data_IF_270341629981
#
_entry.id   IF_270341629981
#
_cell.length_a   1.000
_cell.length_b   1.000
_cell.length_c   1.000
_cell.angle_alpha   90.00
_cell.angle_beta   90.00
_cell.angle_gamma   90.00
#
_symmetry.space_group_name_H-M   'P 1'
#
loop_
_entity.id
_entity.type
_entity.pdbx_description
1 polymer ?
#
# COMPACT_ATOMS: atom_id res chain seq x y z
N UNK A 1 14.80 -23.55 5.07
CA UNK A 1 14.63 -21.93 4.68
C UNK A 1 13.02 -21.90 4.81
N UNK A 2 12.86 -20.33 5.15
CA UNK A 2 11.17 -20.09 5.48
C UNK A 2 11.02 -19.04 4.66
N UNK A 3 9.57 -19.60 3.70
CA UNK A 3 9.26 -18.37 2.96
C UNK A 3 7.96 -17.43 3.47
N UNK A 4 8.03 -16.44 3.61
CA UNK A 4 6.52 -15.00 3.76
C UNK A 4 5.65 -15.37 2.91
N UNK A 5 5.65 -16.26 1.86
CA UNK A 5 4.41 -16.33 0.89
C UNK A 5 4.73 -17.58 -0.47
N UNK A 6 3.84 -18.43 -0.36
CA UNK A 6 4.17 -18.69 -1.68
C UNK A 6 3.31 -18.40 -2.75
N UNK A 7 3.87 -18.71 -3.99
CA UNK A 7 3.24 -18.03 -5.51
C UNK A 7 2.31 -16.72 -5.04
N UNK A 8 2.83 -15.37 -5.05
CA UNK A 8 2.22 -14.25 -4.57
C UNK A 8 1.55 -13.81 -6.28
N UNK A 9 0.07 -13.40 -6.09
CA UNK A 9 -0.97 -13.16 -7.28
C UNK A 9 -1.59 -11.61 -6.39
N UNK A 10 -1.30 -11.10 -5.19
CA UNK A 10 -1.68 -10.12 -4.72
C UNK A 10 -1.05 -8.93 -4.60
N UNK A 11 -0.05 -8.82 -5.06
CA UNK A 11 1.54 -7.52 -4.95
C UNK A 11 2.17 -7.81 -3.29
N UNK A 12 1.58 -8.56 -2.59
CA UNK A 12 2.53 -9.01 -1.62
C UNK A 12 4.07 -8.83 -0.87
N UNK A 13 4.60 -8.27 -1.68
CA UNK A 13 5.94 -7.98 -1.49
C UNK A 13 6.31 -7.07 -0.12
N UNK A 14 7.75 -7.36 0.34
CA UNK A 14 8.37 -6.85 1.48
C UNK A 14 8.87 -5.25 1.11
N UNK A 15 8.19 -3.94 1.13
CA UNK A 15 8.49 -2.88 0.59
C UNK A 15 9.45 -2.09 1.80
N UNK A 16 9.00 -2.74 3.41
CA UNK A 16 9.76 -1.81 4.34
C UNK A 16 11.21 -2.63 4.36
N UNK A 17 12.46 -2.05 4.68
CA UNK A 17 13.82 -2.50 5.14
C UNK A 17 13.08 -3.12 6.85
N UNK A 18 13.58 -4.08 7.05
CA UNK A 18 14.00 -4.95 8.33
C UNK A 18 14.25 -4.48 9.31
N UNK A 19 14.08 -4.35 10.68
CA UNK A 19 14.48 -3.88 12.56
C UNK A 19 15.04 -4.62 12.65
N UNK A 20 16.34 -4.26 13.32
CA UNK A 20 17.69 -5.25 13.77
C UNK A 20 17.13 -4.76 15.43
N UNK A 21 16.57 -5.79 16.26
CA UNK A 21 16.31 -5.27 17.67
C UNK A 21 16.80 -6.54 18.64
N UNK A 22 16.91 -6.32 19.71
CA UNK A 22 17.21 -7.72 20.83
C UNK A 22 15.85 -8.16 21.49
N UNK A 23 15.87 -9.20 21.77
CA UNK A 23 14.14 -9.61 22.09
C UNK A 23 15.16 -10.28 23.23
N UNK A 24 14.15 -10.15 24.48
CA UNK A 24 14.37 -11.84 25.62
C UNK A 24 13.59 -13.00 25.40
N UNK A 25 14.11 -14.13 25.50
CA UNK A 25 13.19 -15.49 25.34
C UNK A 25 13.96 -16.02 26.60
N UNK A 26 12.91 -16.68 27.44
CA UNK A 26 13.15 -17.71 28.98
C UNK A 26 14.52 -16.81 29.94
N UNK A 27 14.59 -15.38 29.33
CA UNK A 27 15.62 -15.13 30.28
C UNK A 27 16.92 -14.42 29.54
N UNK A 28 16.93 -15.60 28.48
CA UNK A 28 18.11 -15.38 27.74
C UNK A 28 17.93 -14.12 26.18
N UNK A 29 18.29 -13.37 26.03
CA UNK A 29 18.87 -12.08 24.91
C UNK A 29 19.14 -12.62 23.97
N UNK A 30 18.09 -12.25 22.34
CA UNK A 30 18.51 -12.86 21.42
C UNK A 30 18.54 -11.88 20.24
N UNK A 31 19.54 -11.71 19.64
CA UNK A 31 19.71 -10.92 18.57
C UNK A 31 18.92 -10.85 17.35
N UNK A 32 17.55 -9.96 17.27
CA UNK A 32 16.64 -10.53 16.19
C UNK A 32 16.94 -9.70 15.31
N UNK A 33 16.15 -10.21 13.97
CA UNK A 33 15.70 -9.46 12.85
C UNK A 33 14.22 -9.39 12.44
N UNK A 34 13.08 -8.60 12.45
CA UNK A 34 12.31 -8.31 12.39
C UNK A 34 11.85 -7.63 11.01
N UNK A 35 10.54 -8.32 10.53
CA UNK A 35 10.17 -7.74 9.42
C UNK A 35 8.52 -7.66 9.13
N UNK A 36 8.21 -6.75 9.51
CA UNK A 36 6.94 -6.29 8.76
C UNK A 36 6.56 -6.31 7.04
N UNK A 37 5.06 -6.41 7.25
CA UNK A 37 4.82 -7.11 5.55
C UNK A 37 3.66 -6.15 4.90
N UNK A 38 3.99 -6.03 3.59
CA UNK A 38 1.79 -5.91 3.09
C UNK A 38 1.10 -6.26 3.35
N UNK A 39 1.25 -7.83 3.96
CA UNK A 39 -0.03 -8.47 4.67
C UNK A 39 -0.69 -8.80 5.99
N UNK A 40 0.46 -7.36 6.63
CA UNK A 40 -0.20 -7.06 7.79
C UNK A 40 0.73 -7.94 9.43
N UNK A 41 1.58 -8.86 8.72
CA UNK A 41 2.56 -9.51 9.78
C UNK A 41 3.79 -8.88 9.80
N UNK A 42 3.96 -9.65 11.30
CA UNK A 42 5.31 -9.01 11.48
C UNK A 42 6.07 -10.75 11.50
N UNK A 43 7.08 -10.93 10.65
CA UNK A 43 7.98 -12.07 11.10
C UNK A 43 9.47 -11.88 11.53
N UNK A 44 9.48 -12.37 12.93
CA UNK A 44 10.97 -12.49 13.64
C UNK A 44 12.02 -13.15 13.71
N UNK A 45 12.57 -13.47 13.74
CA UNK A 45 14.07 -14.50 13.38
C UNK A 45 15.08 -14.01 14.12
N UNK A 46 15.61 -15.04 14.76
CA UNK A 46 17.37 -15.41 15.53
C UNK A 46 17.93 -14.84 14.17
N UNK A 47 18.32 -13.84 14.58
CA UNK A 47 19.46 -13.36 13.13
C UNK A 47 20.71 -13.78 12.66
N UNK A 48 20.94 -15.05 13.52
CA UNK A 48 22.33 -15.71 13.55
C UNK A 48 21.81 -16.84 13.30
N UNK A 49 21.09 -17.35 13.20
CA UNK A 49 20.06 -19.11 12.76
C UNK A 49 19.14 -18.69 11.91
N UNK A 50 18.81 -17.67 11.68
CA UNK A 50 17.97 -17.54 10.95
C UNK A 50 16.41 -18.09 11.27
N UNK A 51 16.03 -18.79 12.39
CA UNK A 51 15.33 -19.59 13.21
C UNK A 51 14.30 -18.73 13.79
N UNK A 52 12.90 -18.88 13.54
CA UNK A 52 11.91 -18.19 13.56
C UNK A 52 11.58 -17.78 14.94
N UNK A 53 11.37 -16.70 15.73
CA UNK A 53 11.15 -16.54 17.58
C UNK A 53 9.53 -16.94 17.44
N UNK A 54 8.71 -16.82 16.83
CA UNK A 54 7.14 -17.57 16.90
C UNK A 54 6.90 -18.50 16.08
N UNK A 55 6.39 -19.39 16.37
CA UNK A 55 5.85 -20.38 14.95
C UNK A 55 5.15 -20.17 14.37
N UNK A 56 5.52 -20.37 12.78
CA UNK A 56 4.91 -20.10 11.88
C UNK A 56 4.22 -21.49 11.37
N UNK A 57 3.00 -21.29 10.68
CA UNK A 57 2.15 -22.33 10.75
C UNK A 57 1.73 -22.10 8.75
N UNK A 58 1.67 -23.61 8.14
CA UNK A 58 1.05 -23.53 7.31
C UNK A 58 -0.20 -23.87 7.56
N UNK A 59 -1.10 -22.98 6.72
CA UNK A 59 -2.38 -23.07 6.63
C UNK A 59 -2.85 -22.96 5.22
N UNK A 60 -4.04 -23.92 4.74
CA UNK A 60 -4.89 -24.40 3.71
C UNK A 60 -5.48 -22.78 3.36
N UNK A 61 -5.53 -22.14 2.62
CA UNK A 61 -6.21 -21.12 1.30
C UNK A 61 -6.78 -21.35 0.74
N UNK A 62 -7.89 -20.87 -0.13
CA UNK A 62 -8.51 -20.95 -0.88
C UNK A 62 -7.93 -21.02 -2.17
N UNK A 63 -8.24 -22.11 -3.19
CA UNK A 63 -7.50 -22.09 -4.52
C UNK A 63 -7.94 -21.72 -6.02
N UNK A 64 -9.37 -21.69 -5.63
CA UNK A 64 -10.14 -21.37 -6.89
C UNK A 64 -9.87 -20.10 -7.55
N UNK A 65 -9.32 -20.01 -8.44
CA UNK A 65 -8.41 -18.81 -9.56
C UNK A 65 -8.94 -19.35 -10.74
N UNK A 66 -8.56 -17.68 -11.62
CA UNK A 66 -9.04 -17.99 -12.91
C UNK A 66 -8.29 -18.69 -13.73
N UNK A 67 -9.42 -19.25 -15.13
CA UNK A 67 -8.59 -19.79 -15.82
C UNK A 67 -7.20 -19.83 -16.28
N UNK A 68 -6.35 -20.69 -16.19
CA UNK A 68 -5.05 -20.50 -16.43
C UNK A 68 -3.81 -19.94 -15.49
N UNK A 69 -4.74 -19.08 -14.05
CA UNK A 69 -3.78 -18.98 -12.41
C UNK A 69 -3.64 -20.53 -11.70
N UNK A 70 -3.05 -20.29 -11.31
CA UNK A 70 -2.67 -21.78 -10.17
C UNK A 70 -2.57 -21.10 -8.59
N UNK A 71 -2.99 -20.45 -7.88
CA UNK A 71 -3.16 -20.28 -6.36
C UNK A 71 -2.47 -21.51 -5.80
N UNK A 72 -1.42 -21.34 -4.83
CA UNK A 72 -0.43 -22.00 -3.82
C UNK A 72 -2.04 -22.69 -3.12
N UNK A 73 -2.08 -23.80 -2.35
CA UNK A 73 -2.72 -24.43 -1.94
C UNK A 73 -2.42 -24.40 -0.47
N UNK A 74 -1.45 -23.45 0.02
CA UNK A 74 -0.85 -22.99 1.92
C UNK A 74 -0.33 -21.96 1.52
N UNK A 75 -0.49 -20.89 3.06
CA UNK A 75 0.56 -19.66 2.95
C UNK A 75 1.02 -19.93 4.27
N UNK A 76 2.31 -19.34 4.78
CA UNK A 76 2.92 -19.44 6.17
C UNK A 76 2.19 -18.26 7.06
N UNK A 77 1.54 -18.68 8.15
CA UNK A 77 0.72 -17.26 8.85
C UNK A 77 1.91 -17.61 10.10
N UNK A 78 2.61 -16.56 10.67
CA UNK A 78 3.34 -16.48 12.11
C UNK A 78 2.40 -16.61 12.94
N UNK A 79 1.89 -17.30 13.76
CA UNK A 79 1.08 -17.23 15.02
C UNK A 79 1.01 -15.81 15.92
N UNK A 80 2.12 -15.35 16.22
CA UNK A 80 2.25 -14.06 17.08
C UNK A 80 3.46 -13.08 16.27
N UNK A 81 3.20 -11.82 16.38
CA UNK A 81 1.87 -11.35 16.98
C UNK A 81 1.46 -11.41 16.12
N UNK A 82 -0.24 -10.94 16.71
CA UNK A 82 -1.48 -10.72 15.74
C UNK A 82 -1.27 -9.96 14.85
N UNK A 83 -1.95 -10.01 13.49
CA UNK A 83 -1.52 -8.82 12.26
C UNK A 83 -1.96 -7.54 12.73
N UNK A 84 -1.19 -7.00 12.76
CA UNK A 84 -1.48 -5.44 13.22
C UNK A 84 -2.18 -4.61 12.15
N UNK A 85 -2.82 -5.23 10.84
CA UNK A 85 -3.85 -4.28 10.44
C UNK A 85 -4.85 -5.62 9.69
N UNK A 86 -6.41 -4.94 10.00
CA UNK A 86 -6.86 -5.62 9.47
C UNK A 86 -7.08 -6.96 8.14
N UNK A 87 -7.72 -7.85 7.82
CA UNK A 87 -7.55 -9.01 6.99
C UNK A 87 -8.88 -8.90 6.50
N UNK A 88 -8.82 -9.23 4.78
CA UNK A 88 -10.04 -9.10 4.33
C UNK A 88 -11.19 -10.19 4.89
N UNK A 89 -10.67 -11.33 5.25
CA UNK A 89 -11.75 -12.02 5.58
C UNK A 89 -12.10 -11.61 6.77
N UNK A 90 -12.26 -11.04 7.69
CA UNK A 90 -12.50 -10.44 9.09
C UNK A 90 -13.63 -9.22 8.53
N UNK A 91 -13.22 -8.76 7.43
CA UNK A 91 -14.53 -7.61 6.81
C UNK A 91 -16.24 -8.55 6.54
N UNK A 92 -16.74 -7.96 7.31
CA UNK A 92 -18.57 -7.99 6.77
C UNK A 92 -19.10 -7.03 5.86
N UNK A 93 -20.22 -7.63 5.30
CA UNK A 93 -20.85 -6.86 4.53
C UNK A 93 -21.12 -5.55 4.65
N UNK A 94 -21.34 -5.45 6.43
CA UNK A 94 -22.34 -4.29 6.97
C UNK A 94 -21.08 -3.24 8.04
N UNK A 95 -19.59 -3.75 7.45
CA UNK A 95 -18.28 -3.17 7.37
C UNK A 95 -18.53 -1.57 6.59
N UNK A 96 -19.28 -0.90 6.33
CA UNK A 96 -18.81 0.36 5.49
C UNK A 96 -18.60 1.54 6.34
N UNK A 97 -17.88 2.46 5.45
CA UNK A 97 -18.03 3.75 6.97
C UNK A 97 -19.15 4.36 7.06
N UNK A 98 -18.90 4.61 8.30
CA UNK A 98 -20.39 5.74 8.92
C UNK A 98 -20.47 7.07 8.67
N UNK A 99 -19.59 7.22 7.61
CA UNK A 99 -19.76 8.54 6.95
C UNK A 99 -20.04 8.48 5.56
N UNK A 100 -20.16 7.69 4.85
CA UNK A 100 -20.53 7.37 3.54
C UNK A 100 -22.08 7.81 3.23
N UNK A 101 -22.24 8.29 2.00
CA UNK A 101 -23.90 9.21 1.70
C UNK A 101 -24.03 7.77 1.16
N UNK A 102 -23.84 6.91 0.63
CA UNK A 102 -24.42 6.00 -0.16
C UNK A 102 -23.69 4.57 0.68
N UNK A 103 -24.34 4.21 1.88
CA UNK A 103 -24.14 3.18 2.33
C UNK A 103 -24.75 1.68 2.21
N UNK A 104 -25.78 2.03 1.83
CA UNK A 104 -26.45 0.85 1.09
C UNK A 104 -25.96 -0.09 -0.21
N UNK A 105 -25.36 1.09 -1.09
CA UNK A 105 -24.67 0.54 -2.22
C UNK A 105 -23.61 -0.46 -1.99
N UNK A 106 -22.77 0.31 -1.10
CA UNK A 106 -21.32 -0.16 -0.33
C UNK A 106 -21.61 -1.29 0.32
N UNK A 107 -22.82 -1.59 0.74
CA UNK A 107 -23.04 -2.99 1.63
C UNK A 107 -23.57 -3.60 0.33
N UNK A 108 -23.80 -3.45 -0.58
CA UNK A 108 -24.25 -4.42 -1.77
C UNK A 108 -22.78 -4.87 -2.35
N UNK A 109 -22.49 -3.74 -2.60
CA UNK A 109 -20.99 -4.11 -3.41
C UNK A 109 -20.04 -5.08 -2.64
N UNK A 110 -19.75 -4.61 -1.29
CA UNK A 110 -19.05 -5.61 -0.37
C UNK A 110 -19.50 -6.85 0.09
N UNK A 111 -20.98 -7.02 0.19
CA UNK A 111 -21.11 -8.27 0.46
C UNK A 111 -21.28 -8.96 -1.13
N UNK A 112 -21.17 -8.99 -2.42
CA UNK A 112 -20.90 -9.48 -3.20
C UNK A 112 -19.30 -9.98 -3.65
N UNK A 113 -18.54 -8.91 -3.20
CA UNK A 113 -16.83 -8.89 -3.15
C UNK A 113 -16.58 -10.78 -2.51
N UNK A 114 -15.63 -10.91 -3.22
CA UNK A 114 -15.15 -12.39 -2.17
C UNK A 114 -13.82 -11.86 -1.57
N UNK A 115 -14.06 -11.86 -0.24
CA UNK A 115 -13.33 -11.74 0.53
C UNK A 115 -12.51 -12.66 1.79
N UNK A 116 -12.34 -13.81 0.97
CA UNK A 116 -11.46 -14.41 1.99
C UNK A 116 -10.06 -13.86 1.91
N UNK A 117 -9.47 -14.26 2.85
CA UNK A 117 -8.11 -14.29 3.10
C UNK A 117 -6.84 -14.96 1.94
N UNK A 118 -6.77 -14.50 1.12
CA UNK A 118 -5.68 -15.12 -0.14
C UNK A 118 -6.77 -15.53 -0.89
N UNK A 119 -8.39 -14.97 -1.61
CA UNK A 119 -9.03 -15.36 -2.42
C UNK A 119 -8.07 -14.45 -3.59
N UNK A 120 -8.14 -15.07 -4.87
CA UNK A 120 -7.59 -14.95 -5.64
C UNK A 120 -8.42 -13.84 -6.61
N UNK A 121 -7.74 -13.06 -7.40
CA UNK A 121 -8.23 -12.21 -8.43
C UNK A 121 -9.39 -12.92 -9.30
N UNK A 122 -10.76 -12.00 -9.02
CA UNK A 122 -11.89 -13.06 -9.73
C UNK A 122 -12.32 -11.28 -10.58
N UNK A 123 -13.53 -12.32 -11.54
CA UNK A 123 -14.11 -11.08 -12.38
C UNK A 123 -15.38 -10.54 -11.83
N UNK A 124 -16.03 -11.57 -10.59
CA UNK A 124 -16.94 -11.12 -9.46
C UNK A 124 -16.22 -9.46 -8.52
N UNK A 125 -15.18 -9.66 -8.52
CA UNK A 125 -14.17 -8.91 -7.89
C UNK A 125 -13.53 -9.61 -6.43
N UNK A 126 -12.45 -9.10 -5.73
CA UNK A 126 -12.01 -9.67 -4.81
C UNK A 126 -11.24 -8.62 -3.83
N UNK A 127 -11.90 -8.15 -2.47
CA UNK A 127 -11.41 -7.30 -1.29
C UNK A 127 -10.09 -7.61 -1.29
N UNK A 128 -8.82 -6.51 -1.70
CA UNK A 128 -7.85 -6.61 -0.89
C UNK A 128 -7.25 -5.70 0.53
N UNK A 129 -7.61 -6.31 0.93
CA UNK A 129 -7.49 -5.83 2.33
C UNK A 129 -6.19 -6.70 3.42
N UNK A 130 -4.88 -6.01 4.08
CA UNK A 130 -4.69 -4.70 3.39
C UNK A 130 -4.09 -4.57 1.78
N UNK A 131 -4.72 -3.55 1.65
CA UNK A 131 -4.57 -3.30 -0.18
C UNK A 131 -3.23 -3.09 -0.43
N UNK A 132 -3.32 -2.65 -2.00
CA UNK A 132 -2.06 -3.22 -2.79
C UNK A 132 -0.62 -2.45 -2.13
N UNK A 133 -1.26 -1.12 -1.41
CA UNK A 133 -0.05 -0.32 -0.51
C UNK A 133 0.30 -1.08 0.31
N UNK A 134 -0.50 -2.06 1.11
CA UNK A 134 0.03 -2.89 2.00
C UNK A 134 -0.34 -2.52 3.36
N UNK A 135 -0.17 -3.21 4.32
CA UNK A 135 -0.72 -2.48 5.67
C UNK A 135 0.84 -1.63 6.08
N UNK A 136 1.76 -2.44 6.00
CA UNK A 136 3.12 -1.79 6.30
C UNK A 136 3.39 -1.40 4.81
N UNK A 137 4.29 0.02 4.55
CA UNK A 137 4.73 0.39 3.76
C UNK A 137 6.10 0.80 3.99
N UNK A 138 7.11 1.69 2.42
CA UNK A 138 8.45 1.60 2.47
C UNK A 138 8.81 2.32 3.31
N UNK A 139 7.88 3.40 4.44
CA UNK A 139 8.66 3.66 5.55
C UNK A 139 9.61 3.16 7.01
N UNK A 140 8.91 1.61 6.88
CA UNK A 140 9.05 0.61 7.68
C UNK A 140 8.33 0.72 9.24
N UNK A 141 8.88 0.08 10.08
CA UNK A 141 8.50 0.41 11.52
C UNK A 141 9.79 1.16 12.56
N UNK A 142 9.57 2.01 12.85
CA UNK A 142 10.12 2.40 13.91
C UNK A 142 10.32 1.15 15.49
N UNK A 143 11.85 1.30 15.95
CA UNK A 143 11.57 -0.08 17.38
C UNK A 143 12.49 0.57 18.63
N UNK A 144 12.28 0.45 19.57
CA UNK A 144 13.21 0.29 20.87
C UNK A 144 14.09 -1.06 20.65
N UNK A 145 14.99 -0.82 20.32
CA UNK A 145 15.92 -2.03 19.91
C UNK A 145 16.86 -2.73 21.18
N UNK A 146 16.59 -1.97 21.96
CA UNK A 146 17.14 -2.55 23.42
C UNK A 146 15.58 -3.24 24.49
N UNK A 147 14.50 -2.77 24.50
CA UNK A 147 13.91 -2.88 24.89
C UNK A 147 13.02 -4.17 23.96
N UNK A 148 13.17 -4.48 22.75
CA UNK A 148 12.35 -4.99 21.92
C UNK A 148 10.88 -4.75 21.27
N UNK A 149 10.75 -3.47 21.08
CA UNK A 149 9.40 -2.92 21.23
C UNK A 149 9.69 -2.08 19.13
N UNK A 150 8.40 -2.80 19.42
CA UNK A 150 7.95 -2.43 17.47
C UNK A 150 6.95 -1.33 17.39
N UNK A 151 7.01 -0.57 16.90
CA UNK A 151 5.93 0.82 16.39
C UNK A 151 5.81 0.47 14.75
N UNK A 152 4.75 0.23 14.59
CA UNK A 152 4.39 0.46 13.59
C UNK A 152 2.98 1.06 13.22
N UNK A 153 3.32 1.60 11.80
CA UNK A 153 1.80 2.69 11.60
C UNK A 153 1.06 1.86 9.93
N UNK A 154 0.29 1.69 10.16
CA UNK A 154 -0.49 0.43 9.38
C UNK A 154 -1.42 1.36 8.59
N UNK A 155 -2.04 0.94 7.01
CA UNK A 155 -2.95 1.56 6.51
C UNK A 155 -3.71 0.31 6.64
N UNK A 156 -5.48 1.29 6.59
CA UNK A 156 -6.75 0.11 6.74
C UNK A 156 -7.80 0.40 5.73
N UNK A 157 -6.76 0.86 4.28
CA UNK A 157 -7.24 1.24 3.18
C UNK A 157 -7.76 -0.22 2.46
N UNK A 158 -8.82 -0.57 2.20
CA UNK A 158 -9.83 -1.47 0.80
C UNK A 158 -9.70 -1.15 -0.20
N UNK A 159 -9.52 -2.22 -1.21
CA UNK A 159 -8.76 -2.37 -2.29
C UNK A 159 -9.50 -3.15 -3.20
N UNK A 160 -10.43 -2.85 -4.24
CA UNK A 160 -11.15 -3.58 -5.07
C UNK A 160 -10.33 -4.51 -6.24
N UNK A 161 -9.70 -5.57 -6.16
CA UNK A 161 -8.87 -6.27 -7.74
C UNK A 161 -10.43 -6.95 -8.25
N UNK A 162 -10.65 -6.50 -9.44
CA UNK A 162 -11.55 -7.09 -10.40
C UNK A 162 -10.80 -7.50 -11.86
N UNK A 163 -11.06 -8.54 -12.36
CA UNK A 163 -10.67 -9.13 -13.40
C UNK A 163 -11.67 -9.16 -14.68
N UNK A 164 -11.25 -8.79 -15.85
CA UNK A 164 -11.87 -8.89 -17.14
C UNK A 164 -11.26 -9.63 -18.19
N UNK A 165 -11.99 -10.33 -18.93
CA UNK A 165 -11.58 -10.89 -19.76
C UNK A 165 -11.70 -10.77 -21.12
N UNK A 166 -10.57 -10.97 -21.42
CA UNK A 166 -10.24 -10.23 -22.80
C UNK A 166 -10.72 -10.85 -24.05
N UNK A 167 -11.48 -9.66 -24.89
CA UNK A 167 -12.50 -10.21 -26.11
C UNK A 167 -12.09 -10.66 -26.96
N UNK A 168 -10.82 -10.05 -27.34
CA UNK A 168 -10.24 -10.48 -28.83
C UNK A 168 -8.33 -10.81 -28.31
N UNK A 169 -8.59 -12.43 -28.56
CA UNK A 169 -7.23 -12.69 -28.26
C UNK A 169 -6.46 -13.11 -29.85
N UNK A 170 -6.99 -12.92 -30.73
CA UNK A 170 -6.71 -13.33 -32.36
C UNK A 170 -6.01 -12.27 -33.06
N UNK A 171 -6.04 -10.74 -33.01
CA UNK A 171 -4.92 -10.02 -33.18
C UNK A 171 -4.21 -9.22 -32.05
N UNK A 172 -2.89 -8.91 -32.12
CA UNK A 172 -1.85 -8.01 -31.66
C UNK A 172 -2.29 -6.49 -31.97
N UNK A 173 -3.03 -5.93 -31.55
CA UNK A 173 -3.10 -4.57 -31.43
C UNK A 173 -2.66 -3.77 -30.55
N UNK A 174 -2.04 -2.24 -30.79
CA UNK A 174 -2.27 -1.00 -30.24
C UNK A 174 -3.04 -0.97 -28.68
N UNK A 175 -4.29 -1.20 -29.05
CA UNK A 175 -5.50 -1.94 -28.29
C UNK A 175 -5.41 -3.05 -27.30
N UNK A 176 -5.26 -3.91 -28.08
CA UNK A 176 -5.19 -5.20 -26.98
C UNK A 176 -3.80 -5.12 -26.20
N UNK A 177 -2.32 -4.36 -26.89
CA UNK A 177 -1.42 -4.43 -25.84
C UNK A 177 -1.35 -2.74 -24.60
N UNK A 178 -2.23 -1.87 -24.92
CA UNK A 178 -3.06 -1.06 -24.18
C UNK A 178 -3.23 -1.50 -22.76
N UNK A 179 -4.29 -2.39 -22.88
CA UNK A 179 -4.71 -3.19 -22.32
C UNK A 179 -4.25 -4.11 -21.47
N UNK A 180 -3.21 -4.32 -21.84
CA UNK A 180 -2.09 -5.38 -21.15
C UNK A 180 -1.11 -4.98 -20.28
N UNK A 181 -0.72 -3.58 -20.67
CA UNK A 181 0.46 -2.74 -20.03
C UNK A 181 0.27 -1.99 -19.42
N UNK A 182 -1.01 -1.10 -19.70
CA UNK A 182 -1.20 0.34 -19.56
C UNK A 182 -2.60 0.59 -18.88
N UNK A 183 -3.62 -0.22 -19.08
CA UNK A 183 -4.81 -0.38 -18.68
C UNK A 183 -5.33 -0.37 -16.86
N UNK A 184 -4.34 -1.02 -15.94
CA UNK A 184 -4.27 -1.80 -15.05
C UNK A 184 -3.92 -0.15 -14.47
N UNK A 185 -3.70 0.62 -14.72
CA UNK A 185 -2.78 2.30 -13.85
C UNK A 185 -3.75 3.08 -14.73
N UNK A 186 -4.21 3.10 -16.12
CA UNK A 186 -4.33 4.08 -17.19
C UNK A 186 -6.25 4.23 -16.93
N UNK A 187 -6.41 2.74 -16.80
CA UNK A 187 -8.04 2.44 -17.10
C UNK A 187 -8.50 2.06 -18.31
N UNK A 188 -9.15 1.16 -18.35
CA UNK A 188 -9.33 0.45 -19.76
C UNK A 188 -10.05 1.49 -21.13
N UNK A 189 -10.39 2.54 -20.57
CA UNK A 189 -11.13 3.61 -21.55
C UNK A 189 -9.84 4.95 -21.34
N UNK A 190 -8.80 4.59 -21.03
CA UNK A 190 -7.88 5.72 -20.56
C UNK A 190 -7.91 7.05 -19.52
N UNK A 191 -9.18 6.62 -18.89
CA UNK A 191 -9.78 7.73 -18.12
C UNK A 191 -8.45 7.78 -16.97
N UNK A 192 -8.12 7.21 -16.12
CA UNK A 192 -6.80 6.94 -15.54
C UNK A 192 -7.57 6.96 -14.15
N UNK A 193 -6.90 7.01 -12.81
CA UNK A 193 -7.37 6.87 -11.70
C UNK A 193 -6.78 8.00 -10.35
N UNK A 194 -7.22 9.08 -10.53
CA UNK A 194 -6.89 10.24 -9.69
C UNK A 194 -6.80 10.02 -7.93
N UNK A 195 -7.71 9.17 -8.04
CA UNK A 195 -7.75 8.31 -6.50
C UNK A 195 -6.22 7.37 -5.94
N UNK A 196 -5.55 6.82 -7.30
CA UNK A 196 -4.51 6.77 -6.88
C UNK A 196 -3.79 7.06 -7.55
N UNK A 197 -3.37 8.17 -7.94
CA UNK A 197 -2.44 9.24 -8.10
C UNK A 197 -2.09 8.68 -10.45
N UNK A 198 -2.53 7.87 -10.89
CA UNK A 198 -2.69 7.65 -12.42
C UNK A 198 -3.51 8.42 -13.56
N UNK A 199 -2.76 8.93 -14.22
CA UNK A 199 -3.46 10.59 -14.75
C UNK A 199 -4.13 9.72 -16.20
N UNK A 200 -5.22 10.52 -16.40
CA UNK A 200 -6.17 10.42 -17.68
C UNK A 200 -4.99 10.25 -18.92
N UNK A 201 -5.22 9.75 -19.70
CA UNK A 201 -4.41 9.68 -21.18
C UNK A 201 -5.61 10.21 -22.23
N UNK A 202 -7.07 10.69 -21.96
CA UNK A 202 -7.88 11.43 -22.65
C UNK A 202 -7.63 12.09 -23.56
N UNK A 203 -8.16 12.46 -24.70
CA UNK A 203 -7.58 13.89 -25.50
C UNK A 203 -6.35 14.08 -24.86
N UNK A 204 -4.67 13.16 -24.75
CA UNK A 204 -3.43 13.10 -24.22
C UNK A 204 -2.91 13.55 -26.08
N UNK A 205 -3.44 13.06 -27.44
CA UNK A 205 -2.89 14.11 -28.47
C UNK A 205 -3.06 15.48 -28.62
N UNK A 206 -3.87 15.51 -28.09
CA UNK A 206 -4.13 17.59 -28.03
C UNK A 206 -3.05 18.01 -27.20
N UNK A 207 -2.49 17.30 -26.14
CA UNK A 207 -0.97 17.94 -25.09
C UNK A 207 -0.08 17.44 -25.53
N UNK A 208 0.20 16.24 -26.23
CA UNK A 208 1.60 15.92 -26.22
C UNK A 208 1.48 15.08 -27.57
N UNK A 209 2.86 15.35 -28.02
CA UNK A 209 3.22 14.47 -29.29
C UNK A 209 3.34 12.94 -29.35
N UNK A 210 3.27 12.50 -30.52
CA UNK A 210 3.64 10.82 -30.38
C UNK A 210 4.71 10.52 -29.87
N UNK A 211 6.06 11.36 -30.59
CA UNK A 211 7.55 10.96 -29.72
C UNK A 211 7.50 11.24 -28.51
N UNK A 212 6.57 12.01 -27.79
CA UNK A 212 7.27 12.27 -26.15
C UNK A 212 6.07 10.59 -25.89
N UNK A 213 5.31 10.52 -26.18
CA UNK A 213 4.71 9.32 -25.35
C UNK A 213 5.66 8.25 -25.68
N UNK A 214 5.89 7.85 -27.04
CA UNK A 214 6.58 6.36 -26.81
C UNK A 214 8.07 6.62 -26.00
N UNK A 215 8.39 7.83 -25.99
CA UNK A 215 9.81 8.24 -25.32
C UNK A 215 9.09 7.74 -23.62
N UNK A 216 7.96 8.25 -23.46
CA UNK A 216 7.37 7.81 -21.89
C UNK A 216 7.13 6.33 -21.66
N UNK A 217 6.84 5.93 -22.89
CA UNK A 217 6.37 4.15 -22.34
C UNK A 217 7.70 3.76 -22.51
N UNK A 218 8.81 4.19 -23.24
CA UNK A 218 10.03 3.53 -23.18
C UNK A 218 10.48 3.38 -22.09
N UNK A 219 10.55 4.78 -21.47
CA UNK A 219 11.58 5.00 -20.29
C UNK A 219 11.19 5.11 -18.84
N UNK A 220 9.83 5.36 -18.32
CA UNK A 220 9.44 5.48 -17.66
C UNK A 220 9.09 7.09 -17.49
N UNK A 221 8.15 7.62 -15.93
CA UNK A 221 8.23 8.90 -15.85
C UNK A 221 7.84 8.64 -14.33
N UNK A 222 8.23 8.66 -13.23
CA UNK A 222 7.95 9.04 -11.73
C UNK A 222 7.64 7.56 -11.77
N UNK A 223 6.27 7.28 -11.15
CA UNK A 223 5.63 5.74 -10.93
C UNK A 223 5.52 4.86 -11.75
N UNK A 224 5.71 5.84 -13.15
CA UNK A 224 4.88 4.98 -14.43
C UNK A 224 6.88 4.02 -14.72
N UNK A 225 6.46 2.86 -14.69
CA UNK A 225 7.60 2.31 -15.13
C UNK A 225 7.85 2.24 -16.72
N UNK A 226 9.27 1.67 -17.26
CA UNK A 226 9.86 2.05 -18.22
C UNK A 226 9.34 0.37 -19.02
N UNK A 227 8.77 0.54 -20.11
CA UNK A 227 8.26 -1.22 -21.26
C UNK A 227 9.75 -0.46 -22.25
N UNK A 228 10.72 -0.53 -21.93
CA UNK A 228 11.89 -0.96 -23.23
C UNK A 228 12.12 -2.61 -23.45
N UNK A 229 11.39 -3.39 -22.82
CA UNK A 229 11.30 -4.68 -22.97
C UNK A 229 10.55 -4.97 -23.62
N UNK A 230 9.87 -4.37 -23.92
CA UNK A 230 8.59 -4.87 -25.42
C UNK A 230 9.19 -4.53 -26.60
N UNK A 231 8.89 -4.86 -27.68
CA UNK A 231 9.24 -4.34 -28.83
C UNK A 231 9.31 -3.22 -29.26
N UNK A 232 10.19 -2.75 -30.24
CA UNK A 232 9.36 -0.95 -30.52
C UNK A 232 8.40 -0.72 -31.70
N UNK A 233 7.81 -1.80 -32.12
CA UNK A 233 6.89 -2.42 -32.97
C UNK A 233 5.61 -1.82 -31.87
N UNK A 234 5.86 -2.67 -30.78
CA UNK A 234 4.90 -2.86 -29.83
C UNK A 234 4.50 -1.22 -29.40
N UNK A 235 6.01 -0.39 -29.05
CA UNK A 235 5.85 0.49 -27.92
C UNK A 235 5.22 1.56 -29.10
N UNK A 236 5.41 1.30 -30.53
CA UNK A 236 4.78 2.26 -31.18
C UNK A 236 3.33 2.20 -31.42
N UNK A 237 2.88 0.63 -31.54
CA UNK A 237 1.36 0.22 -31.45
C UNK A 237 0.37 0.98 -30.43
N UNK A 238 1.40 0.72 -29.57
CA UNK A 238 0.48 1.36 -28.19
C UNK A 238 0.50 3.51 -28.30
N UNK A 239 1.55 3.54 -28.63
CA UNK A 239 1.52 5.28 -28.70
C UNK A 239 0.13 5.42 -30.42
N UNK A 240 0.45 4.53 -31.00
CA UNK A 240 -0.82 5.27 -31.91
C UNK A 240 -1.98 5.17 -31.34
N UNK A 241 -2.15 3.91 -30.46
CA UNK A 241 -3.68 3.67 -29.92
C UNK A 241 -4.04 4.62 -28.86
N UNK A 242 -2.97 5.16 -27.77
CA UNK A 242 -3.32 6.63 -27.02
C UNK A 242 -3.38 7.59 -28.24
N UNK A 243 -3.06 7.90 -28.65
CA UNK A 243 -3.34 9.06 -29.72
C UNK A 243 -5.12 8.96 -30.43
N UNK A 244 -5.19 7.97 -30.11
CA UNK A 244 -6.70 7.92 -31.47
C UNK A 244 -6.41 7.53 -32.92
N UNK A 245 -5.42 6.72 -33.20
CA UNK A 245 -4.78 6.79 -34.92
C UNK A 245 -5.35 5.28 -34.96
N UNK A 246 -5.75 4.75 -36.15
CA UNK A 246 -6.06 3.43 -36.66
C UNK A 246 -5.35 2.30 -36.07
N UNK A 247 -5.99 1.23 -35.75
CA UNK A 247 -5.43 -0.12 -35.07
C UNK A 247 -4.57 -0.30 -36.35
N UNK A 248 -3.27 -1.05 -36.16
CA UNK A 248 -2.34 -2.01 -36.58
C UNK A 248 -1.93 -2.89 -36.48
N UNK A 249 -2.46 -4.07 -37.10
CA UNK A 249 -1.82 -5.46 -36.33
C UNK A 249 -0.31 -6.01 -36.32
N UNK A 250 -0.03 -6.48 -35.56
CA UNK A 250 1.30 -6.78 -35.29
C UNK A 250 1.48 -7.91 -35.41
N UNK A 251 2.24 -8.32 -36.59
CA UNK A 251 2.63 -9.53 -37.10
C UNK A 251 4.28 -9.55 -36.99
N UNK A 252 4.52 -10.35 -35.77
CA UNK A 252 6.05 -10.50 -35.37
C UNK A 252 6.12 -11.64 -34.38
N UNK A 253 6.75 -12.71 -35.12
CA UNK A 253 7.24 -13.97 -33.96
C UNK A 253 7.48 -13.28 -32.68
N UNK A 254 7.97 -11.90 -31.92
CA UNK A 254 8.34 -11.69 -31.47
C UNK A 254 6.77 -11.11 -30.34
N UNK A 255 5.80 -11.25 -30.90
CA UNK A 255 4.29 -10.60 -30.36
C UNK A 255 4.51 -10.81 -28.94
N UNK A 256 4.14 -9.70 -28.13
CA UNK A 256 4.06 -10.19 -26.81
C UNK A 256 2.69 -10.97 -26.49
N UNK A 257 2.74 -12.13 -25.78
CA UNK A 257 1.76 -13.02 -25.45
C UNK A 257 0.06 -12.18 -24.74
N UNK A 258 -0.57 -12.21 -25.29
CA UNK A 258 -2.09 -11.46 -24.73
C UNK A 258 -2.13 -12.38 -23.69
N UNK A 259 -2.54 -11.96 -22.55
CA UNK A 259 -3.37 -13.22 -21.40
C UNK A 259 -4.80 -12.94 -20.99
N UNK A 260 -5.39 -13.72 -20.95
CA UNK A 260 -7.00 -14.44 -21.35
C UNK A 260 -7.62 -12.95 -20.59
N UNK A 261 -7.32 -12.71 -19.26
CA UNK A 261 -7.49 -11.70 -18.30
C UNK A 261 -6.52 -10.44 -17.90
N UNK A 262 -7.35 -9.42 -17.93
CA UNK A 262 -6.97 -8.44 -17.24
C UNK A 262 -7.55 -7.86 -15.96
N UNK A 263 -6.37 -6.78 -15.36
CA UNK A 263 -6.84 -6.28 -14.02
C UNK A 263 -7.75 -4.94 -14.89
N UNK A 264 -8.99 -4.46 -13.85
CA UNK A 264 -9.50 -3.55 -14.19
C UNK A 264 -8.78 -2.26 -13.64
N UNK A 265 -7.60 -2.00 -13.10
CA UNK A 265 -7.02 -1.31 -12.27
C UNK A 265 -6.76 -1.46 -10.93
N UNK A 266 -6.10 0.04 -10.09
CA UNK A 266 -5.89 -0.34 -8.83
C UNK A 266 -6.80 0.45 -8.24
N UNK A 267 -8.08 -0.32 -7.97
CA UNK A 267 -9.28 0.39 -7.40
C UNK A 267 -9.31 0.33 -5.83
N UNK A 268 -9.46 1.84 -5.43
CA UNK A 268 -10.02 2.19 -3.91
C UNK A 268 -11.04 1.31 -3.75
N UNK A 269 -11.44 0.74 -2.24
CA UNK A 269 -12.62 0.82 -1.62
C UNK A 269 -13.50 2.44 -1.45
N UNK A 270 -13.83 3.06 -2.16
CA UNK A 270 -14.19 4.23 -1.90
C UNK A 270 -16.26 4.52 -2.07
N UNK A 271 -16.27 5.87 -1.01
CA UNK A 271 -17.86 6.24 -1.09
C UNK A 271 -18.18 7.08 -2.42
N UNK A 272 -19.01 7.24 -2.74
CA UNK A 272 -19.71 8.20 -3.51
C UNK A 272 -18.96 10.00 -3.84
N UNK A 273 -18.43 10.22 -2.27
CA UNK A 273 -17.36 11.36 -2.22
C UNK A 273 -16.09 11.11 -2.24
N UNK A 274 -15.94 10.09 -2.51
CA UNK A 274 -14.51 9.32 -2.46
C UNK A 274 -13.76 9.22 -1.10
N UNK A 275 -14.28 9.02 -0.32
CA UNK A 275 -14.00 8.88 0.53
C UNK A 275 -13.57 7.21 1.21
N UNK A 276 -13.04 6.70 2.20
CA UNK A 276 -12.73 5.03 2.31
C UNK A 276 -14.42 4.59 2.62
N UNK A 277 -14.51 4.17 1.78
CA UNK A 277 -15.69 3.05 2.29
C UNK A 277 -15.94 1.82 3.01
N UNK A 278 -14.96 1.70 3.83
CA UNK A 278 -14.71 0.48 4.90
C UNK A 278 -15.10 1.51 6.04
N UNK A 279 -15.48 0.55 7.18
CA UNK A 279 -15.61 1.61 8.72
C UNK A 279 -14.21 1.66 9.54
N UNK A 280 -14.20 3.09 10.23
CA UNK A 280 -13.16 3.23 10.41
C UNK A 280 -12.08 2.52 11.46
N UNK A 281 -10.97 2.19 12.05
CA UNK A 281 -10.09 2.92 11.40
C UNK A 281 -9.39 3.03 10.24
N UNK A 282 -9.15 3.94 9.36
CA UNK A 282 -8.50 3.75 7.99
C UNK A 282 -6.89 3.99 7.91
N UNK A 283 -6.45 4.13 9.31
CA UNK A 283 -5.11 3.88 9.77
C UNK A 283 -4.95 3.78 11.13
N UNK A 284 -4.40 2.68 11.53
CA UNK A 284 -3.55 2.73 12.65
C UNK A 284 -2.06 2.86 13.09
N UNK A 285 -1.99 3.47 14.68
CA UNK A 285 -0.36 3.65 15.26
C UNK A 285 -0.31 2.24 16.18
N UNK A 286 0.37 1.30 15.91
CA UNK A 286 0.74 -0.19 17.07
C UNK A 286 1.91 0.25 17.94
N UNK A 287 1.57 -0.68 18.85
CA UNK A 287 3.47 -0.63 19.55
C UNK A 287 2.84 -2.38 20.31
N UNK A 288 3.91 -3.04 19.59
CA UNK A 288 4.08 -4.39 19.37
C UNK A 288 5.33 -5.23 20.47
N UNK A 289 5.17 -5.45 22.03
CA UNK A 289 6.42 -6.13 22.44
C UNK A 289 6.88 -7.35 21.82
N UNK A 290 7.76 -7.41 21.20
CA UNK A 290 8.49 -8.64 20.60
C UNK A 290 9.24 -9.44 20.97
N UNK A 291 8.82 -9.51 22.71
CA UNK A 291 9.18 -10.23 23.59
C UNK A 291 8.06 -11.30 23.68
N UNK A 292 7.01 -10.58 24.01
CA UNK A 292 5.94 -11.61 24.35
C UNK A 292 4.95 -11.86 23.22
N UNK A 293 5.05 -10.78 21.60
CA UNK A 293 4.19 -10.95 20.70
C UNK A 293 3.01 -10.13 21.09
N UNK A 294 2.81 -9.73 21.93
CA UNK A 294 1.58 -8.90 22.78
C UNK A 294 1.44 -7.20 21.95
N UNK A 295 0.52 -6.65 21.74
CA UNK A 295 0.29 -5.36 21.89
C UNK A 295 0.32 -4.74 23.27
N UNK A 296 1.03 -3.62 22.71
CA UNK A 296 1.01 -2.92 24.54
C UNK A 296 -0.20 -1.41 24.27
N UNK A 297 0.08 -1.32 22.63
CA UNK A 297 -1.32 -0.32 22.29
C UNK A 297 -1.76 -0.09 20.82
N UNK A 298 -3.10 0.17 20.45
CA UNK A 298 -3.36 0.10 18.98
C UNK A 298 -4.52 1.52 18.77
N UNK A 299 -4.15 2.61 18.26
CA UNK A 299 -4.88 3.72 17.98
C UNK A 299 -5.03 4.39 16.65
N UNK A 300 -6.19 5.04 16.67
CA UNK A 300 -6.39 5.53 15.12
C UNK A 300 -5.12 6.76 15.31
N UNK A 301 -4.41 6.41 13.99
CA UNK A 301 -3.62 7.11 13.24
C UNK A 301 -3.70 8.11 11.62
N UNK A 302 -4.04 9.78 12.28
CA UNK A 302 -4.17 10.16 11.09
C UNK A 302 -5.42 10.54 10.93
N UNK A 303 -5.91 11.72 10.60
CA UNK A 303 -7.45 11.93 10.27
C UNK A 303 -7.74 12.84 8.67
N UNK A 304 -9.32 12.28 8.38
CA UNK A 304 -9.20 12.40 7.10
C UNK A 304 -9.71 13.91 6.49
N UNK A 305 -8.37 14.76 5.65
CA UNK A 305 -8.77 16.16 5.88
C UNK A 305 -10.52 16.72 5.85
N UNK A 306 -10.72 15.65 4.58
CA UNK A 306 -12.67 16.25 4.24
C UNK A 306 -13.08 16.12 5.59
N UNK A 307 -13.31 15.34 5.82
CA UNK A 307 -14.08 14.63 7.77
C UNK A 307 -13.98 16.10 8.31
N UNK A 308 -12.06 16.33 8.74
CA UNK A 308 -12.13 17.35 9.98
C UNK A 308 -13.02 19.15 9.19
N UNK A 309 -12.80 19.34 8.30
CA UNK A 309 -13.57 20.63 7.53
C UNK A 309 -14.86 20.29 7.59
N UNK A 310 -15.65 18.87 7.78
CA UNK A 310 -16.54 18.83 8.26
C UNK A 310 -16.90 18.99 9.68
N UNK A 311 -16.18 19.34 10.58
CA UNK A 311 -16.53 19.18 11.81
C UNK A 311 -16.36 18.07 13.05
N UNK A 312 -15.48 17.03 12.21
CA UNK A 312 -15.29 15.96 12.70
C UNK A 312 -14.18 15.83 13.68
N UNK A 313 -14.42 15.49 14.75
CA UNK A 313 -13.05 15.81 15.74
C UNK A 313 -11.87 14.81 16.09
N UNK A 314 -12.78 12.70 16.14
CA UNK A 314 -12.45 12.26 16.51
C UNK A 314 -11.28 11.65 15.34
N UNK A 315 -10.39 11.49 15.89
CA UNK A 315 -9.21 10.62 14.74
C UNK A 315 -9.83 9.74 13.98
N UNK A 316 -10.23 9.40 12.74
CA UNK A 316 -10.83 8.90 11.84
C UNK A 316 -9.76 7.61 11.09
N UNK A 317 -8.61 7.71 11.96
CA UNK A 317 -7.40 7.00 11.20
C UNK A 317 -7.37 7.59 9.42
N UNK A 318 -6.31 7.46 8.75
CA UNK A 318 -5.76 7.82 7.20
C UNK A 318 -4.74 7.14 6.77
N UNK A 319 -5.09 7.15 5.13
CA UNK A 319 -3.97 5.92 4.95
C UNK A 319 -2.82 7.33 5.04
N UNK A 320 -1.27 6.53 5.49
CA UNK A 320 -0.08 6.71 5.70
C UNK A 320 0.98 5.71 5.00
N UNK A 321 1.84 6.16 4.96
CA UNK A 321 3.20 5.97 4.73
C UNK A 321 4.55 6.81 5.32
N UNK A 322 5.54 6.53 5.25
CA UNK A 322 6.77 6.73 6.19
C UNK A 322 6.49 6.50 7.59
N UNK A 323 7.70 6.03 8.27
CA UNK A 323 7.51 5.35 9.92
C UNK A 323 8.03 6.22 10.40
N UNK A 324 8.13 5.60 11.48
CA UNK A 324 8.20 6.37 12.80
C UNK A 324 9.39 6.35 13.47
N UNK A 325 10.04 7.42 14.21
CA UNK A 325 11.24 7.31 14.61
C UNK A 325 11.28 7.46 15.96
N UNK A 326 11.93 6.28 17.17
CA UNK A 326 12.07 6.74 18.32
C UNK A 326 13.22 7.41 19.18
N UNK A 327 12.91 7.99 20.11
CA UNK A 327 14.12 8.49 20.73
C UNK A 327 14.19 7.55 21.71
N UNK A 328 15.84 7.60 22.87
CA UNK A 328 16.18 7.12 23.81
C UNK A 328 14.94 7.35 24.91
N UNK A 329 14.89 8.70 25.19
CA UNK A 329 13.39 9.43 25.62
C UNK A 329 11.89 8.81 26.00
N UNK A 330 11.91 7.73 25.15
CA UNK A 330 10.38 7.35 24.81
C UNK A 330 9.75 7.83 24.11
N UNK A 331 9.83 9.06 23.27
CA UNK A 331 8.93 10.00 22.10
C UNK A 331 9.12 9.03 20.87
N UNK A 332 7.81 9.09 20.37
CA UNK A 332 7.85 8.11 19.07
C UNK A 332 7.17 9.73 18.25
N UNK A 333 7.67 9.89 17.10
CA UNK A 333 7.73 11.14 16.48
C UNK A 333 7.41 10.46 14.88
N UNK A 334 6.09 10.76 14.40
CA UNK A 334 5.72 10.21 13.20
C UNK A 334 5.41 11.94 12.33
N UNK A 335 5.18 11.42 11.04
CA UNK A 335 3.90 12.49 10.48
C UNK A 335 2.77 11.71 9.17
N UNK A 336 3.53 11.11 8.71
CA UNK A 336 2.73 10.24 7.50
C UNK A 336 2.14 10.16 7.03
N UNK A 337 0.79 11.32 7.48
CA UNK A 337 -0.71 11.38 7.28
C UNK A 337 -0.64 12.51 6.04
N UNK A 338 -2.02 12.47 5.20
CA UNK A 338 -2.17 13.79 4.30
C UNK A 338 -2.58 14.92 4.43
N UNK A 339 -3.44 15.18 6.53
CA UNK A 339 -3.85 15.81 6.71
C UNK A 339 -2.18 16.95 7.46
N UNK A 340 -1.42 16.42 7.04
CA UNK A 340 -0.01 17.60 7.41
C UNK A 340 0.14 17.74 8.44
N UNK A 341 0.33 16.72 9.43
CA UNK A 341 0.72 16.77 10.60
C UNK A 341 1.93 16.17 11.47
N UNK A 342 2.76 16.72 12.16
CA UNK A 342 3.96 16.32 12.95
C UNK A 342 3.30 15.64 14.19
N UNK A 343 3.26 14.29 14.46
CA UNK A 343 2.67 13.97 16.02
C UNK A 343 3.75 13.35 16.82
N UNK A 344 3.84 13.47 18.13
CA UNK A 344 4.82 13.46 18.90
C UNK A 344 3.84 12.58 20.11
N UNK A 345 4.29 11.28 20.55
CA UNK A 345 4.07 10.57 21.15
C UNK A 345 4.68 10.09 22.32
N UNK A 346 3.66 9.49 23.52
CA UNK A 346 4.61 8.77 24.70
C UNK A 346 4.86 7.39 23.82
N UNK A 347 5.69 6.98 23.62
CA UNK A 347 6.20 5.37 23.03
C UNK A 347 5.32 4.48 23.96
N UNK A 348 5.62 4.45 25.33
CA UNK A 348 5.21 3.26 26.06
C UNK A 348 3.57 3.29 26.29
N UNK A 349 2.77 4.21 26.32
CA UNK A 349 1.85 4.07 26.15
C UNK A 349 0.21 4.62 24.72
N UNK A 350 1.31 5.43 23.68
CA UNK A 350 0.57 5.95 22.47
C UNK A 350 0.14 6.85 22.84
N UNK A 351 0.09 7.88 23.76
CA UNK A 351 -0.77 9.41 24.46
C UNK A 351 -0.04 9.84 23.72
N UNK A 352 -1.14 10.74 22.47
CA UNK A 352 -0.51 12.43 22.17
C UNK A 352 0.30 13.41 23.13
N UNK A 353 1.55 13.74 22.62
CA UNK A 353 1.71 14.69 23.76
C UNK A 353 1.97 16.03 22.97
N UNK A 354 2.49 16.01 21.40
CA UNK A 354 2.54 17.18 20.76
C UNK A 354 2.16 16.80 19.24
N UNK A 355 1.06 18.16 18.71
CA UNK A 355 0.76 18.27 17.33
C UNK A 355 1.36 19.50 16.88
N UNK A 356 2.18 19.49 15.27
CA UNK A 356 2.75 20.45 15.17
C UNK A 356 1.80 20.62 13.40
N UNK A 357 1.14 21.68 12.92
CA UNK A 357 0.75 22.04 11.46
C UNK A 357 2.29 21.70 10.64
N UNK A 358 1.97 20.95 9.61
CA UNK A 358 3.09 21.13 8.98
C UNK A 358 2.58 22.13 7.63
N UNK A 359 4.10 22.88 6.64
CA UNK A 359 3.32 23.37 5.18
C UNK A 359 2.60 22.81 4.14
N UNK A 360 3.08 21.47 3.94
CA UNK A 360 2.63 20.50 2.99
C UNK A 360 2.74 18.65 3.74
N UNK A 361 1.78 18.19 3.24
CA UNK A 361 1.70 16.65 3.68
C UNK A 361 3.15 15.98 3.77
N UNK A 362 3.67 15.49 4.52
CA UNK A 362 4.63 14.78 4.55
C UNK A 362 5.09 12.86 4.69
N UNK A 363 5.19 12.47 3.58
CA UNK A 363 5.03 11.20 3.45
C UNK A 363 6.70 10.38 3.77
N UNK A 364 7.62 11.27 4.35
CA UNK A 364 9.05 10.95 5.01
C UNK A 364 9.24 9.93 6.21
N UNK A 365 10.10 9.17 6.06
CA UNK A 365 10.41 8.89 7.98
C UNK A 365 11.29 10.34 8.14
N UNK A 366 10.57 10.73 9.32
CA UNK A 366 11.39 11.85 10.04
C UNK A 366 13.17 11.97 10.38
N UNK A 367 13.76 12.21 10.29
CA UNK A 367 15.16 12.13 11.03
C UNK A 367 15.58 13.41 12.16
N UNK A 368 16.70 12.98 13.09
CA UNK A 368 16.91 13.82 14.06
C UNK A 368 18.20 13.71 13.94
N UNK A 369 18.80 14.81 14.41
CA UNK A 369 20.58 15.14 14.52
C UNK A 369 20.55 15.98 15.32
N UNK A 370 22.47 16.43 16.29
CA UNK A 370 22.34 17.43 17.12
C UNK A 370 23.87 17.85 16.33
N UNK A 371 23.14 19.25 17.01
CA UNK A 371 24.72 20.41 16.71
C UNK A 371 24.80 21.38 17.92
N UNK A 372 25.61 21.77 18.15
CA UNK A 372 26.08 22.50 19.46
C UNK A 372 24.99 21.78 20.43
N UNK A 373 25.03 21.09 20.86
CA UNK A 373 24.09 20.31 22.15
C UNK A 373 22.74 20.58 22.01
N UNK A 374 21.82 21.21 21.01
CA UNK A 374 20.76 20.97 20.85
C UNK A 374 20.05 19.78 19.71
N UNK A 375 19.11 19.02 20.20
CA UNK A 375 18.51 18.21 18.96
C UNK A 375 17.83 18.98 18.41
N UNK A 376 17.63 18.44 16.87
CA UNK A 376 16.57 18.67 16.37
C UNK A 376 15.93 17.74 15.22
N UNK A 377 14.70 17.46 15.14
CA UNK A 377 14.01 16.84 14.54
C UNK A 377 13.74 17.61 12.77
N UNK A 378 13.92 16.95 11.97
CA UNK A 378 13.58 17.29 10.38
C UNK A 378 12.60 16.18 9.68
N UNK A 379 11.58 16.80 9.48
CA UNK A 379 11.32 16.58 8.39
C UNK A 379 10.50 17.27 6.87
N UNK A 380 10.54 16.03 5.65
CA UNK A 380 10.35 16.42 4.14
C UNK A 380 9.07 16.55 3.81
N UNK A 381 8.61 17.57 3.54
CA UNK A 381 6.89 17.74 3.53
C UNK A 381 7.11 18.10 1.33
N UNK A 382 6.99 17.03 1.44
CA UNK A 382 7.41 16.82 -0.43
C UNK A 382 5.52 17.21 -0.54
N UNK A 383 4.49 16.34 -0.03
CA UNK A 383 3.42 16.42 -0.74
C UNK A 383 3.15 15.95 -1.81
N UNK A 384 2.42 15.82 -2.77
CA UNK A 384 1.33 15.22 -4.07
C UNK A 384 1.09 13.74 -3.94
N UNK A 385 1.54 12.73 -2.82
CA UNK A 385 0.54 11.68 -2.58
C UNK A 385 -0.30 11.93 -1.59
N UNK A 386 -1.22 10.68 -2.45
CA UNK A 386 -2.88 11.00 -1.79
C UNK A 386 -3.76 11.95 -2.09
N UNK A 387 -3.17 12.89 -3.38
CA UNK A 387 -3.86 13.96 -3.82
C UNK A 387 -3.58 15.31 -3.15
N UNK A 388 -2.79 14.97 -2.22
CA UNK A 388 -2.27 16.77 -1.16
C UNK A 388 -1.07 17.46 -2.48
N UNK A 389 -1.42 18.59 -1.95
CA UNK A 389 -0.60 20.14 -2.68
C UNK A 389 0.68 19.56 -2.46
N UNK A 390 1.62 19.66 -3.89
CA UNK A 390 2.77 19.94 -3.82
C UNK A 390 3.71 20.67 -2.77
N UNK A 391 4.59 20.11 -2.15
CA UNK A 391 5.54 20.89 -1.48
C UNK A 391 7.03 20.49 -1.52
N UNK A 392 7.96 21.53 -1.50
CA UNK A 392 8.75 21.55 -1.62
C UNK A 392 9.95 21.94 -0.59
N UNK A 393 9.46 21.95 1.46
CA UNK A 393 10.31 22.37 1.67
C UNK A 393 10.88 20.88 2.95
N UNK A 394 11.66 21.25 3.45
CA UNK A 394 12.16 20.63 4.89
C UNK A 394 12.43 21.49 6.30
N UNK A 395 11.48 20.91 7.21
CA UNK A 395 11.15 21.88 8.47
C UNK A 395 12.48 20.86 9.33
N UNK A 396 13.17 21.94 10.06
CA UNK A 396 13.32 21.78 11.29
C UNK A 396 12.86 22.00 12.77
N UNK A 397 12.69 20.88 13.69
CA UNK A 397 12.11 21.55 15.08
C UNK A 397 13.36 21.55 16.09
N UNK A 398 13.54 22.39 16.54
CA UNK A 398 14.07 22.24 17.91
C UNK A 398 13.92 21.67 18.79
N UNK A 399 14.53 20.59 19.67
CA UNK A 399 13.96 20.03 21.02
C UNK A 399 14.56 20.76 22.30
#
# INVERSE_FOLDING_TARGET
MYKRQHHDIWDRDLPAPPNLITVTRNGTQIDAVAQITKQGFVFIFDRVTGKPLFPIQERKVNTVALPGEQAWKTQPFPLLPKPYARLSNEIQATDVSPYATNKEELKNILGNLKRGWYDAPSEQGTLILPGFDGGGEWGGAGADPKKGILYINSNEMGWVQKMVRNKDMKSVTGETLYQNYCASCHGVSKQGNPASGYPSLVNIDQKRTKAYIHQIIKQGKGMMPGFGHISPEAQSAIADYIQGLPPKEIMSASSPKILPYQMTGYNKFLDADGLPGLSTPWGTLNAIDMNTGKYLWKIPFGSEPALINKGIKDPTGGENYGGPIITQSGLLIIAATKDATLRIYQASSGKLLASYPLPFASFATPSTYRVNGKQFVVVTCGGTKLGTPKGNVVVAYAL
#
